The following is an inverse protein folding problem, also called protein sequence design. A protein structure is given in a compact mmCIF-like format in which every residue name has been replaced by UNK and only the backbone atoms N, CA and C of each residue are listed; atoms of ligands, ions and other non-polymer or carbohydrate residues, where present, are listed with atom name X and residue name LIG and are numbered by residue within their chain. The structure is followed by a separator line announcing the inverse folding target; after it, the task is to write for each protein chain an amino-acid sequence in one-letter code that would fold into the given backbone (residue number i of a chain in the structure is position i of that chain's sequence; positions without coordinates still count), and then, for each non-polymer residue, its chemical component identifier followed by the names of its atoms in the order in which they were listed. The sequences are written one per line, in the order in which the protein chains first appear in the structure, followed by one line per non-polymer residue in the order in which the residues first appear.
data_IF_970543881004
#
_entry.id   IF_970543881004
#
_cell.length_a   1.000
_cell.length_b   1.000
_cell.length_c   1.000
_cell.angle_alpha   90.00
_cell.angle_beta   90.00
_cell.angle_gamma   90.00
#
_symmetry.space_group_name_H-M   'P 1'
#
loop_
_entity.id
_entity.type
_entity.pdbx_description
1 polymer ?
#
# COMPACT_ATOMS: atom_id res chain seq x y z
N UNK A 1 -68.08 -75.39 1.20
CA UNK A 1 -68.41 -74.01 2.16
C UNK A 1 -67.58 -73.96 3.24
N UNK A 2 -66.84 -73.20 2.74
CA UNK A 2 -65.57 -72.55 4.15
C UNK A 2 -65.59 -71.23 4.04
N UNK A 3 -65.47 -70.78 5.62
CA UNK A 3 -66.22 -69.19 5.48
C UNK A 3 -65.11 -67.93 5.15
N UNK A 4 -65.33 -66.67 4.28
CA UNK A 4 -64.66 -65.89 4.63
C UNK A 4 -64.18 -64.78 6.10
N UNK A 5 -62.60 -65.27 5.97
CA UNK A 5 -61.99 -64.27 6.75
C UNK A 5 -62.22 -62.95 6.96
N UNK A 6 -62.26 -62.70 8.38
CA UNK A 6 -62.95 -61.13 8.38
C UNK A 6 -61.61 -60.37 8.36
N UNK A 7 -62.36 -58.92 8.07
CA UNK A 7 -61.00 -58.04 7.55
C UNK A 7 -60.32 -57.08 9.01
N UNK A 8 -59.39 -56.86 9.64
CA UNK A 8 -58.57 -56.60 10.52
C UNK A 8 -58.34 -54.77 10.27
N UNK A 9 -58.72 -54.13 10.88
CA UNK A 9 -58.54 -52.38 11.33
C UNK A 9 -57.00 -51.97 11.78
N UNK A 10 -56.32 -51.16 10.99
CA UNK A 10 -54.78 -51.43 11.39
C UNK A 10 -54.98 -50.72 12.70
N UNK A 11 -54.13 -50.93 13.94
CA UNK A 11 -54.08 -50.53 14.88
C UNK A 11 -53.14 -48.90 15.01
N UNK A 12 -53.76 -47.65 15.46
CA UNK A 12 -53.03 -46.63 15.19
C UNK A 12 -51.26 -46.49 16.12
N UNK A 13 -50.09 -46.59 15.43
CA UNK A 13 -48.96 -46.65 16.25
C UNK A 13 -49.21 -45.39 17.11
N UNK A 14 -48.36 -45.52 18.21
CA UNK A 14 -48.23 -44.55 19.23
C UNK A 14 -47.02 -44.06 18.50
N UNK A 15 -47.08 -42.42 18.57
CA UNK A 15 -46.29 -41.77 18.46
C UNK A 15 -44.29 -41.56 19.17
N UNK A 16 -43.60 -41.94 18.24
CA UNK A 16 -42.54 -41.82 19.10
C UNK A 16 -41.75 -40.57 19.57
N UNK A 17 -41.17 -40.10 20.88
CA UNK A 17 -40.92 -39.07 21.22
C UNK A 17 -39.15 -38.88 20.23
N UNK A 18 -39.71 -37.45 19.29
CA UNK A 18 -38.77 -37.36 18.99
C UNK A 18 -37.86 -36.13 19.23
N UNK A 19 -36.74 -36.05 19.52
CA UNK A 19 -35.57 -35.10 20.50
C UNK A 19 -34.94 -35.48 21.19
N UNK A 20 -33.86 -36.53 21.42
CA UNK A 20 -32.59 -36.33 22.08
C UNK A 20 -31.59 -35.62 20.78
N UNK A 21 -31.23 -34.64 21.36
CA UNK A 21 -30.04 -33.37 20.52
C UNK A 21 -29.07 -34.51 21.37
N UNK A 22 -28.13 -35.12 20.15
CA UNK A 22 -27.02 -35.90 20.41
C UNK A 22 -26.08 -34.62 20.82
N UNK A 23 -25.62 -34.11 22.25
CA UNK A 23 -24.73 -33.49 22.66
C UNK A 23 -23.44 -33.76 22.53
N UNK A 24 -22.81 -34.03 21.39
CA UNK A 24 -21.43 -34.23 21.62
C UNK A 24 -20.40 -33.59 22.78
N UNK A 25 -19.72 -34.66 22.79
CA UNK A 25 -18.39 -34.68 23.90
C UNK A 25 -17.94 -33.02 23.88
N UNK A 26 -17.81 -32.56 24.97
CA UNK A 26 -17.30 -31.24 25.42
C UNK A 26 -16.35 -30.88 24.87
N UNK A 27 -16.11 -29.74 23.41
CA UNK A 27 -14.87 -29.52 23.15
C UNK A 27 -13.82 -29.61 24.68
N UNK A 28 -12.53 -30.08 24.92
CA UNK A 28 -11.38 -29.54 25.61
C UNK A 28 -11.02 -28.29 24.97
N UNK A 29 -10.92 -27.37 26.18
CA UNK A 29 -10.89 -25.80 26.23
C UNK A 29 -9.07 -26.05 26.18
N UNK A 30 -8.54 -25.61 25.02
CA UNK A 30 -6.93 -25.91 24.60
C UNK A 30 -6.23 -24.62 25.55
N UNK A 31 -5.12 -25.01 26.35
CA UNK A 31 -4.44 -24.09 27.05
C UNK A 31 -4.16 -23.02 26.13
N UNK A 32 -3.69 -21.99 26.64
CA UNK A 32 -3.17 -20.77 25.98
C UNK A 32 -1.84 -21.10 25.52
N UNK A 33 -1.09 -21.94 26.45
CA UNK A 33 0.74 -22.34 25.40
C UNK A 33 0.23 -23.39 24.39
N UNK A 34 -0.72 -24.13 24.39
CA UNK A 34 -1.28 -25.30 23.45
C UNK A 34 -2.05 -24.03 21.69
N UNK A 35 -2.77 -23.06 22.15
CA UNK A 35 -3.22 -22.19 21.20
C UNK A 35 -1.68 -21.32 20.27
N UNK A 36 -1.12 -20.81 21.21
CA UNK A 36 -0.16 -20.09 20.69
C UNK A 36 1.59 -21.36 19.79
N UNK A 37 1.45 -22.23 20.04
CA UNK A 37 1.89 -23.37 19.67
C UNK A 37 0.76 -23.50 18.26
N UNK A 38 -0.06 -23.38 18.07
CA UNK A 38 -0.73 -23.61 17.08
C UNK A 38 -0.82 -22.31 15.94
N UNK A 39 -0.98 -21.48 16.47
CA UNK A 39 -0.70 -19.76 15.40
C UNK A 39 0.74 -19.88 15.41
N UNK A 40 1.74 -20.07 15.80
CA UNK A 40 3.25 -19.97 15.69
C UNK A 40 3.51 -21.22 14.22
N UNK A 41 2.95 -22.36 14.41
CA UNK A 41 2.78 -23.50 13.11
C UNK A 41 2.33 -22.68 11.79
N UNK A 42 0.88 -22.40 12.09
CA UNK A 42 0.55 -21.54 11.63
C UNK A 42 1.25 -20.01 10.80
N UNK A 43 1.63 -19.47 12.05
CA UNK A 43 2.69 -18.69 11.17
C UNK A 43 3.89 -18.31 10.10
N UNK A 44 4.31 -19.72 10.95
CA UNK A 44 5.57 -20.41 9.74
C UNK A 44 5.25 -20.94 8.56
N UNK A 45 3.91 -21.80 8.15
CA UNK A 45 3.63 -21.15 6.91
C UNK A 45 2.78 -20.25 6.23
N UNK A 46 2.54 -19.68 6.67
CA UNK A 46 2.43 -18.25 6.04
C UNK A 46 3.32 -17.21 5.97
N UNK A 47 4.52 -17.14 6.42
CA UNK A 47 5.55 -16.87 6.11
C UNK A 47 6.21 -17.54 5.05
N UNK A 48 6.65 -19.13 4.91
CA UNK A 48 6.88 -19.96 3.87
C UNK A 48 5.97 -19.68 2.29
N UNK A 49 4.65 -19.13 2.58
CA UNK A 49 3.93 -18.95 1.40
C UNK A 49 3.64 -17.45 0.98
N UNK A 50 4.77 -16.61 2.16
CA UNK A 50 4.26 -15.30 1.76
C UNK A 50 3.26 -14.72 1.71
N UNK A 51 2.47 -14.92 2.45
CA UNK A 51 1.14 -14.51 2.75
C UNK A 51 1.10 -13.83 3.92
N UNK A 52 2.03 -12.51 3.68
CA UNK A 52 2.45 -11.36 4.80
C UNK A 52 0.96 -10.95 5.67
N UNK A 53 -0.22 -10.61 4.79
CA UNK A 53 -1.58 -9.69 5.36
C UNK A 53 -2.05 -10.71 6.45
N UNK A 54 -1.90 -12.01 5.94
CA UNK A 54 -2.25 -13.04 6.91
C UNK A 54 -1.21 -13.33 8.40
N UNK A 55 -0.14 -13.32 8.10
CA UNK A 55 1.17 -13.40 8.98
C UNK A 55 1.15 -12.35 10.24
N UNK A 56 0.51 -11.00 9.42
CA UNK A 56 0.42 -10.13 10.32
C UNK A 56 -1.15 -10.32 11.52
N UNK A 57 -1.95 -10.53 10.94
CA UNK A 57 -3.53 -11.00 11.69
C UNK A 57 -2.86 -12.27 12.81
N UNK A 58 -1.59 -13.18 12.45
CA UNK A 58 -1.28 -14.11 13.35
C UNK A 58 -0.67 -13.99 14.16
N UNK A 59 0.12 -12.66 13.92
CA UNK A 59 1.16 -11.86 15.07
C UNK A 59 0.47 -11.18 15.81
N UNK A 60 -0.71 -10.61 15.26
CA UNK A 60 -1.70 -9.40 16.41
C UNK A 60 -2.50 -10.55 16.76
N UNK A 61 -2.40 -11.99 16.77
CA UNK A 61 -3.41 -12.57 17.87
C UNK A 61 -2.58 -13.54 18.94
N UNK A 62 -1.24 -13.85 18.35
CA UNK A 62 -0.24 -14.24 19.09
C UNK A 62 -0.16 -12.83 20.57
N UNK A 63 0.28 -12.07 20.27
CA UNK A 63 0.18 -10.87 21.01
C UNK A 63 -1.27 -10.51 21.42
N UNK A 64 -2.14 -10.61 21.43
CA UNK A 64 -3.38 -11.13 22.09
C UNK A 64 -3.52 -11.97 23.33
N UNK A 65 -2.40 -13.56 22.80
CA UNK A 65 -2.36 -14.16 24.30
C UNK A 65 -1.58 -13.94 25.06
N UNK A 66 0.39 -12.97 24.84
CA UNK A 66 1.13 -12.93 25.31
C UNK A 66 1.22 -11.44 24.98
N UNK A 67 1.17 -10.46 25.09
CA UNK A 67 1.49 -9.09 25.18
C UNK A 67 3.12 -9.36 24.79
N UNK A 68 3.76 -9.62 25.82
CA UNK A 68 5.29 -9.15 25.46
C UNK A 68 6.04 -10.60 24.72
N UNK A 69 5.34 -11.06 24.35
CA UNK A 69 5.90 -12.25 23.47
C UNK A 69 7.34 -11.32 22.18
N UNK A 70 8.13 -11.41 22.62
CA UNK A 70 9.14 -11.10 21.70
C UNK A 70 9.21 -11.75 20.43
N UNK A 71 9.07 -13.06 19.96
CA UNK A 71 9.33 -13.53 18.76
C UNK A 71 7.88 -12.92 17.83
N UNK A 72 6.84 -13.16 18.63
CA UNK A 72 5.67 -12.40 18.07
C UNK A 72 6.09 -11.06 17.47
N UNK A 73 6.46 -10.09 18.31
CA UNK A 73 6.43 -8.70 18.45
C UNK A 73 7.97 -8.62 17.04
N UNK A 74 9.00 -8.98 17.15
CA UNK A 74 9.95 -9.07 16.37
C UNK A 74 9.55 -9.26 14.53
N UNK A 75 8.81 -10.51 14.23
CA UNK A 75 8.13 -10.76 13.58
C UNK A 75 7.39 -10.12 12.77
N UNK A 76 6.11 -9.35 13.97
CA UNK A 76 5.54 -8.42 13.75
C UNK A 76 5.95 -7.24 12.96
N UNK A 77 6.77 -6.39 13.46
CA UNK A 77 7.97 -5.61 12.83
C UNK A 77 8.53 -6.01 11.82
N UNK A 78 9.31 -7.26 11.57
CA UNK A 78 9.60 -7.69 10.46
C UNK A 78 8.80 -7.06 9.10
N UNK A 79 7.77 -8.02 9.52
CA UNK A 79 6.43 -8.14 8.49
C UNK A 79 5.92 -6.57 7.88
N UNK A 80 5.58 -5.64 9.36
CA UNK A 80 5.29 -4.26 8.64
C UNK A 80 6.86 -3.64 7.71
N UNK A 81 7.84 -3.16 7.97
CA UNK A 81 8.90 -3.52 7.37
C UNK A 81 8.46 -3.71 6.15
N UNK A 82 8.71 -4.82 5.67
CA UNK A 82 8.90 -5.87 4.60
C UNK A 82 7.65 -5.13 3.53
N UNK A 83 6.31 -4.53 4.19
CA UNK A 83 5.02 -4.31 3.28
C UNK A 83 5.22 -2.98 3.58
N UNK A 84 6.06 -2.42 4.14
CA UNK A 84 6.08 -1.15 3.40
C UNK A 84 5.23 -0.15 4.76
N UNK A 85 4.94 -0.60 5.64
CA UNK A 85 3.91 -0.50 6.84
C UNK A 85 4.64 0.35 8.21
N UNK A 86 5.41 1.36 7.61
CA UNK A 86 6.35 2.08 8.49
C UNK A 86 5.87 2.88 9.43
N UNK A 87 4.64 3.45 9.05
CA UNK A 87 4.04 4.19 10.30
C UNK A 87 3.48 3.29 11.34
N UNK A 88 3.01 2.28 11.20
CA UNK A 88 2.22 1.18 12.21
C UNK A 88 3.88 0.48 13.03
N UNK A 89 4.85 -0.01 11.76
CA UNK A 89 5.79 -0.13 12.77
C UNK A 89 6.55 1.14 13.73
N UNK A 90 6.69 1.95 13.07
CA UNK A 90 7.07 3.39 14.48
C UNK A 90 5.96 3.02 15.71
N UNK A 91 4.25 2.82 15.18
CA UNK A 91 3.80 3.01 16.69
C UNK A 91 4.07 1.53 17.63
N UNK A 92 4.29 0.36 16.77
CA UNK A 92 5.00 -0.66 17.08
C UNK A 92 6.26 -0.44 18.00
N UNK A 93 7.01 0.04 17.55
CA UNK A 93 8.12 0.44 18.77
C UNK A 93 8.48 1.63 19.67
N UNK A 94 7.29 2.51 19.33
CA UNK A 94 7.02 3.43 20.34
C UNK A 94 6.52 3.11 21.50
N UNK A 95 5.91 1.55 21.92
CA UNK A 95 5.51 0.98 22.86
C UNK A 95 6.63 -0.58 23.07
N UNK A 96 7.46 -0.22 22.62
CA UNK A 96 8.78 -1.40 23.16
C UNK A 96 8.74 -1.22 24.80
N UNK A 97 8.57 -2.74 25.26
CA UNK A 97 9.17 -3.32 26.55
C UNK A 97 10.55 -2.88 26.85
N UNK A 98 10.61 -1.75 27.79
CA UNK A 98 11.87 -1.26 28.58
C UNK A 98 12.75 -2.56 28.37
N UNK A 99 14.19 -1.77 28.01
CA UNK A 99 15.45 -2.05 27.70
C UNK A 99 15.60 -2.91 26.20
N UNK A 100 14.68 -2.74 25.75
CA UNK A 100 14.88 -3.69 24.16
C UNK A 100 15.49 -2.85 23.20
N UNK A 101 16.28 -2.77 22.79
CA UNK A 101 17.23 -1.96 21.72
C UNK A 101 16.26 -1.86 20.38
N UNK A 102 15.40 -1.00 20.00
CA UNK A 102 15.02 -0.52 19.09
C UNK A 102 14.84 0.77 18.21
N UNK A 103 16.29 1.25 18.49
CA UNK A 103 17.08 2.91 18.28
C UNK A 103 17.26 2.61 16.35
N UNK A 104 17.82 1.68 15.80
CA UNK A 104 18.14 1.46 14.51
C UNK A 104 16.69 2.03 13.97
N UNK A 105 15.77 0.43 14.11
CA UNK A 105 14.17 0.51 13.47
C UNK A 105 13.72 1.63 13.65
N UNK A 106 13.71 2.56 14.66
CA UNK A 106 12.71 3.46 14.83
C UNK A 106 13.76 4.47 13.80
N UNK A 107 14.58 5.13 13.95
CA UNK A 107 15.23 5.77 12.47
C UNK A 107 14.73 5.52 11.16
N UNK A 108 15.12 3.91 10.57
CA UNK A 108 14.87 3.71 9.52
C UNK A 108 13.16 4.11 9.54
N UNK A 109 12.34 4.11 10.30
CA UNK A 109 11.25 4.35 9.75
C UNK A 109 10.85 5.96 9.62
N UNK A 110 11.56 6.62 10.74
CA UNK A 110 11.25 7.98 10.67
C UNK A 110 11.55 8.18 9.54
N UNK A 111 12.71 7.98 8.93
CA UNK A 111 13.24 7.90 7.50
C UNK A 111 12.81 7.49 5.97
N UNK A 112 12.21 6.25 6.66
CA UNK A 112 10.89 5.73 5.26
C UNK A 112 9.85 6.75 5.16
N UNK A 113 9.53 7.50 6.35
CA UNK A 113 8.36 8.70 6.64
C UNK A 113 8.71 10.27 6.09
N UNK A 114 10.25 10.03 6.01
CA UNK A 114 10.23 11.34 5.25
C UNK A 114 10.33 12.11 6.61
N UNK A 115 10.24 11.71 7.70
CA UNK A 115 10.88 13.08 8.77
C UNK A 115 11.86 13.01 8.81
N UNK A 116 12.08 13.84 8.26
CA UNK A 116 13.92 14.28 8.03
C UNK A 116 14.51 14.80 9.54
N UNK A 117 13.88 15.47 10.06
CA UNK A 117 14.46 15.99 11.36
C UNK A 117 14.34 15.28 12.81
N UNK A 118 13.09 14.46 12.56
CA UNK A 118 13.27 13.41 13.63
C UNK A 118 14.35 12.28 13.17
N UNK A 119 14.28 11.74 12.31
CA UNK A 119 15.52 11.20 11.83
C UNK A 119 16.74 11.02 12.22
N UNK A 120 17.67 12.65 11.76
CA UNK A 120 18.30 13.15 11.73
C UNK A 120 18.71 13.15 13.12
N UNK A 121 18.30 13.34 14.25
CA UNK A 121 18.45 13.83 15.76
C UNK A 121 18.27 12.18 16.17
N UNK A 122 17.58 11.09 15.27
CA UNK A 122 17.80 9.40 16.17
C UNK A 122 18.98 8.94 15.50
N UNK A 123 19.34 9.32 14.21
CA UNK A 123 20.84 9.33 13.60
C UNK A 123 22.25 9.44 14.44
N UNK A 124 22.37 10.83 15.22
CA UNK A 124 22.90 11.78 15.78
C UNK A 124 23.23 10.70 16.81
N UNK A 125 22.09 10.50 17.28
CA UNK A 125 22.07 9.91 18.71
C UNK A 125 22.73 7.74 18.74
N UNK A 126 22.66 7.73 17.51
CA UNK A 126 22.97 6.04 16.79
C UNK A 126 24.60 6.39 16.58
N UNK A 127 24.79 7.49 15.56
CA UNK A 127 26.51 7.42 15.31
C UNK A 127 27.36 7.81 16.83
N UNK A 128 26.76 8.68 17.62
CA UNK A 128 27.11 8.83 18.87
C UNK A 128 27.40 7.43 19.69
N UNK A 129 26.45 6.62 19.66
CA UNK A 129 26.44 5.41 20.97
C UNK A 129 27.31 4.37 19.92
N UNK A 130 27.26 3.96 18.64
CA UNK A 130 27.47 3.10 17.58
C UNK A 130 28.05 3.73 16.13
N UNK A 131 29.16 4.45 16.78
CA UNK A 131 29.61 5.03 15.31
C UNK A 131 30.47 3.41 14.19
N UNK A 132 30.47 2.56 14.50
CA UNK A 132 31.22 1.53 13.58
C UNK A 132 30.49 0.94 13.05
N UNK A 133 28.69 1.15 13.43
CA UNK A 133 27.62 -0.22 12.99
C UNK A 133 27.84 0.66 11.50
N UNK A 134 27.76 -0.37 10.51
CA UNK A 134 27.79 -0.57 9.16
C UNK A 134 26.15 -0.16 8.81
N UNK A 135 24.97 -0.34 9.62
CA UNK A 135 23.75 -0.05 9.13
C UNK A 135 23.03 0.99 9.03
N UNK A 136 23.69 1.83 10.56
CA UNK A 136 23.58 3.50 10.50
C UNK A 136 24.34 4.00 9.98
N UNK A 137 25.82 3.94 9.65
CA UNK A 137 26.80 4.33 8.71
C UNK A 137 25.59 4.51 7.45
N UNK A 138 24.61 3.21 6.88
CA UNK A 138 24.45 3.51 5.22
C UNK A 138 23.22 3.89 5.61
N UNK A 139 22.43 3.96 6.95
CA UNK A 139 21.24 4.89 6.43
C UNK A 139 21.75 6.41 6.70
N UNK A 140 22.55 6.52 7.54
CA UNK A 140 23.33 8.07 7.66
C UNK A 140 23.52 8.40 6.37
N UNK A 141 24.03 7.87 5.67
CA UNK A 141 24.49 8.45 3.87
C UNK A 141 23.51 8.26 3.02
N UNK A 142 22.74 7.64 3.68
CA UNK A 142 21.23 7.77 2.59
C UNK A 142 20.18 8.98 3.40
N UNK A 143 20.52 9.11 4.04
CA UNK A 143 19.79 10.72 5.09
C UNK A 143 20.69 11.99 4.51
N UNK A 144 21.63 11.60 4.44
CA UNK A 144 22.76 12.98 4.26
C UNK A 144 22.35 13.58 2.63
N UNK A 145 22.51 12.04 1.95
CA UNK A 145 21.76 12.15 0.23
C UNK A 145 20.49 12.87 0.05
N UNK A 146 20.32 12.76 1.03
CA UNK A 146 18.46 13.32 0.76
C UNK A 146 18.11 14.87 0.92
N UNK A 147 19.08 14.95 1.98
CA UNK A 147 19.07 16.63 2.52
C UNK A 147 19.89 17.45 1.48
N UNK A 148 20.46 17.10 0.83
CA UNK A 148 21.25 17.68 -0.41
C UNK A 148 23.16 17.76 0.02
N UNK A 149 23.16 17.06 1.19
CA UNK A 149 24.45 17.12 2.09
C UNK A 149 25.48 16.22 0.71
N UNK A 150 25.61 16.00 -0.08
CA UNK A 150 26.06 15.22 -1.10
C UNK A 150 27.55 15.05 -0.76
N UNK A 151 28.48 15.61 -0.27
CA UNK A 151 29.45 15.75 0.16
C UNK A 151 29.77 14.53 1.26
N UNK A 152 28.85 15.11 2.67
CA UNK A 152 28.56 14.11 3.50
C UNK A 152 28.63 12.76 3.38
N UNK A 153 27.58 12.68 2.45
CA UNK A 153 26.33 11.47 1.72
C UNK A 153 27.96 10.52 0.78
N UNK A 154 29.07 11.38 -0.05
CA UNK A 154 30.17 10.40 -0.83
C UNK A 154 30.91 10.49 0.31
N UNK A 155 31.74 10.76 1.02
CA UNK A 155 32.93 10.38 2.52
C UNK A 155 31.94 9.04 3.18
N UNK A 156 30.99 9.08 3.33
CA UNK A 156 30.12 7.95 4.49
C UNK A 156 30.18 6.75 2.95
N UNK A 157 29.74 6.76 1.75
CA UNK A 157 29.97 5.31 1.05
C UNK A 157 30.83 5.10 0.72
N UNK A 158 32.00 6.09 0.29
CA UNK A 158 33.59 5.63 -0.01
C UNK A 158 34.13 4.78 1.74
N UNK A 159 33.63 5.18 2.77
CA UNK A 159 33.80 4.64 3.97
C UNK A 159 33.50 2.96 3.84
N UNK A 160 32.36 2.93 3.70
CA UNK A 160 31.64 2.01 3.37
C UNK A 160 31.87 0.67 2.37
N UNK A 161 32.36 1.60 1.35
CA UNK A 161 33.37 0.84 0.17
C UNK A 161 34.56 0.21 0.98
N UNK A 162 35.07 0.94 1.26
CA UNK A 162 36.51 0.04 2.04
C UNK A 162 36.44 -1.08 2.69
N UNK A 163 35.70 -1.46 3.52
CA UNK A 163 35.15 -2.54 3.46
C UNK A 163 34.24 -3.48 2.88
N UNK A 164 33.49 -3.11 1.77
CA UNK A 164 32.69 -4.44 0.72
C UNK A 164 33.37 -4.70 0.13
N UNK A 165 33.05 -6.11 -0.20
CA UNK A 165 33.44 -7.38 -0.58
C UNK A 165 32.95 -6.99 -2.12
N UNK A 166 34.25 -7.02 -2.97
CA UNK A 166 34.07 -6.76 -4.26
C UNK A 166 33.17 -7.36 -5.25
N UNK A 167 32.20 -7.26 -5.73
CA UNK A 167 30.96 -8.52 -6.94
C UNK A 167 30.39 -8.30 -5.80
N UNK A 168 29.51 -8.17 -4.81
CA UNK A 168 28.21 -8.49 -3.72
C UNK A 168 27.42 -7.58 -4.46
N UNK A 169 26.34 -7.74 -4.36
CA UNK A 169 25.10 -7.03 -4.21
C UNK A 169 25.09 -5.88 -3.47
N UNK A 170 25.56 -5.85 -2.13
CA UNK A 170 25.94 -4.47 -1.57
C UNK A 170 26.81 -3.52 -1.90
N UNK A 171 28.34 -4.12 -2.40
CA UNK A 171 28.82 -3.43 -2.95
C UNK A 171 28.54 -2.66 -4.28
N UNK A 172 28.06 -3.24 -5.08
CA UNK A 172 27.07 -3.06 -6.77
C UNK A 172 26.36 -1.12 -6.29
N UNK A 173 25.22 -1.45 -4.81
CA UNK A 173 24.54 -0.78 -4.58
C UNK A 173 25.29 0.32 -3.89
N UNK A 174 26.24 0.70 -3.09
CA UNK A 174 27.01 1.93 -2.72
C UNK A 174 27.54 2.12 -3.42
N UNK A 175 28.53 1.30 -3.97
CA UNK A 175 29.15 2.22 -5.32
C UNK A 175 28.23 2.76 -6.40
N UNK A 176 26.79 2.36 -6.12
CA UNK A 176 25.81 3.38 -7.11
C UNK A 176 25.57 4.49 -6.78
N UNK A 177 25.21 4.48 -5.74
CA UNK A 177 24.84 5.77 -4.38
C UNK A 177 26.13 6.72 -4.36
N UNK A 178 27.53 6.10 -4.11
CA UNK A 178 28.15 6.71 -4.47
C UNK A 178 28.59 7.65 -5.57
N UNK A 179 28.45 7.02 -6.63
CA UNK A 179 28.54 7.39 -8.11
C UNK A 179 27.07 8.97 -7.75
N UNK A 180 25.96 8.36 -7.71
CA UNK A 180 24.80 9.29 -7.92
C UNK A 180 25.62 11.00 -7.04
N UNK A 181 26.17 10.53 -5.29
CA UNK A 181 26.08 11.43 -4.55
C UNK A 181 27.81 12.49 -5.18
N UNK A 182 28.39 11.79 -5.92
CA UNK A 182 29.30 12.73 -6.50
C UNK A 182 29.19 13.26 -7.72
N UNK A 183 28.00 12.63 -8.46
CA UNK A 183 27.69 13.53 -9.77
C UNK A 183 26.99 14.81 -9.37
N UNK A 184 26.13 14.44 -8.30
CA UNK A 184 25.22 15.89 -7.29
C UNK A 184 26.83 17.06 -7.11
N UNK A 185 27.75 16.73 -6.23
CA UNK A 185 28.58 17.29 -5.79
C UNK A 185 29.38 17.72 -7.06
N UNK A 186 29.73 17.20 -7.72
CA UNK A 186 29.92 17.86 -9.05
C UNK A 186 29.14 19.06 -9.86
N UNK A 187 28.37 18.62 -10.05
CA UNK A 187 26.88 19.77 -10.53
C UNK A 187 26.99 20.71 -9.69
N UNK A 188 26.62 20.56 -8.34
CA UNK A 188 26.77 21.90 -7.68
C UNK A 188 28.00 23.12 -7.63
N UNK A 189 28.92 21.86 -7.56
CA UNK A 189 30.19 22.38 -7.07
C UNK A 189 30.99 23.35 -8.58
N UNK A 190 30.79 22.55 -9.67
CA UNK A 190 31.25 22.72 -10.71
C UNK A 190 31.48 23.45 -11.99
N UNK A 191 29.83 22.48 -12.25
CA UNK A 191 29.32 22.54 -13.05
C UNK A 191 27.87 23.63 -13.49
N UNK A 192 27.21 23.49 -12.35
CA UNK A 192 26.17 24.47 -12.02
C UNK A 192 27.10 25.91 -12.08
N UNK A 193 28.05 26.20 -10.88
CA UNK A 193 28.77 27.45 -10.93
C UNK A 193 29.55 27.92 -12.23
N UNK A 194 30.28 26.80 -12.94
CA UNK A 194 30.59 27.34 -14.19
C UNK A 194 29.62 27.69 -15.02
N UNK A 195 28.20 27.32 -15.42
CA UNK A 195 27.13 27.67 -16.03
C UNK A 195 26.66 29.09 -15.80
N UNK A 196 26.51 29.29 -14.21
CA UNK A 196 26.39 30.44 -13.96
C UNK A 196 27.71 31.91 -14.46
N UNK A 197 28.87 31.60 -13.98
CA UNK A 197 29.65 32.44 -14.96
C UNK A 197 30.03 32.59 -16.02
N UNK A 198 29.31 31.74 -16.79
CA UNK A 198 29.27 31.73 -18.42
C UNK A 198 28.07 32.27 -18.99
N UNK A 199 26.74 32.77 -18.18
CA UNK A 199 25.90 33.67 -18.68
C UNK A 199 26.32 35.14 -18.45
N UNK A 200 25.84 35.99 -19.93
CA UNK A 200 25.96 36.82 -20.03
C UNK A 200 25.00 38.11 -18.86
N UNK A 201 26.04 38.83 -18.27
CA UNK A 201 26.16 39.93 -17.18
C UNK A 201 24.74 40.53 -17.34
N UNK A 202 24.27 40.59 -18.58
CA UNK A 202 22.67 41.37 -18.73
C UNK A 202 21.95 40.49 -18.50
N UNK A 203 21.99 39.49 -18.52
CA UNK A 203 20.87 38.42 -18.00
C UNK A 203 21.22 38.10 -16.19
N UNK A 204 22.37 37.68 -15.70
CA UNK A 204 22.40 37.82 -14.42
C UNK A 204 21.94 38.75 -13.61
N UNK A 205 22.12 40.39 -14.56
CA UNK A 205 21.52 41.38 -13.47
C UNK A 205 20.37 41.47 -13.62
N UNK A 206 19.33 40.93 -15.00
CA UNK A 206 18.39 41.20 -14.91
C UNK A 206 17.74 40.57 -13.67
N UNK A 207 17.84 39.10 -13.93
CA UNK A 207 17.90 38.23 -13.01
C UNK A 207 17.76 38.49 -11.43
N UNK A 208 18.51 39.13 -10.98
CA UNK A 208 19.36 39.87 -9.63
C UNK A 208 18.12 40.89 -9.26
N UNK A 209 17.75 41.61 -10.42
CA UNK A 209 16.81 43.05 -10.00
C UNK A 209 15.35 42.37 -10.50
N UNK A 210 15.10 41.23 -11.15
CA UNK A 210 13.66 41.12 -10.87
C UNK A 210 12.73 40.69 -9.77
N UNK A 211 11.63 41.07 -9.78
CA UNK A 211 11.11 41.18 -8.52
C UNK A 211 10.53 39.47 -8.63
N UNK A 212 10.23 39.08 -6.92
CA UNK A 212 10.26 37.65 -7.08
C UNK A 212 8.63 37.30 -8.13
N UNK A 213 8.89 35.82 -8.63
CA UNK A 213 7.55 35.91 -9.62
C UNK A 213 6.49 35.78 -8.74
N UNK A 214 5.76 37.47 -9.10
CA UNK A 214 4.12 37.12 -8.05
C UNK A 214 3.35 35.85 -8.76
N UNK A 215 3.10 35.14 -7.36
CA UNK A 215 1.88 34.54 -7.52
C UNK A 215 1.02 35.25 -8.26
N UNK A 216 0.26 34.13 -9.47
CA UNK A 216 -0.95 34.93 -9.56
C UNK A 216 -1.73 35.18 -9.00
N UNK A 217 -2.22 36.72 -9.06
CA UNK A 217 -3.31 36.93 -7.56
C UNK A 217 -4.32 36.48 -8.04
N UNK A 218 -4.41 35.10 -6.92
CA UNK A 218 -5.86 34.52 -7.62
C UNK A 218 -6.87 35.90 -7.47
N UNK A 219 -7.21 35.95 -8.94
CA UNK A 219 -8.41 37.22 -8.72
C UNK A 219 -9.44 36.91 -8.06
N UNK A 220 -9.81 37.01 -6.78
CA UNK A 220 -10.68 36.96 -5.91
C UNK A 220 -11.45 38.19 -6.85
N UNK A 221 -12.41 38.09 -7.47
CA UNK A 221 -13.21 38.68 -8.07
C UNK A 221 -14.28 38.49 -7.18
N UNK A 222 -14.30 39.38 -6.00
CA UNK A 222 -14.63 40.27 -5.19
C UNK A 222 -16.20 40.51 -6.20
N UNK A 223 -16.98 39.33 -5.48
CA UNK A 223 -18.55 39.48 -6.04
C UNK A 223 -18.83 40.83 -5.65
N UNK A 224 -19.40 41.75 -6.17
CA UNK A 224 -19.44 43.59 -5.28
C UNK A 224 -20.82 43.06 -4.72
N UNK A 225 -20.29 42.93 -3.80
CA UNK A 225 -21.13 43.32 -2.58
C UNK A 225 -22.50 44.33 -2.95
N UNK A 226 -23.38 43.76 -3.16
CA UNK A 226 -24.79 44.35 -4.40
C UNK A 226 -25.33 45.65 -3.33
N UNK A 227 -24.95 46.44 -4.04
CA UNK A 227 -25.26 47.78 -3.77
C UNK A 227 -26.60 47.97 -4.26
N UNK A 228 -27.58 48.17 -3.25
CA UNK A 228 -29.22 48.06 -3.47
C UNK A 228 -29.70 48.91 -4.58
N UNK A 229 -30.06 48.40 -6.11
CA UNK A 229 -30.47 49.63 -6.64
C UNK A 229 -31.40 48.80 -8.13
N UNK A 230 -32.36 49.79 -8.21
CA UNK A 230 -34.37 49.46 -8.00
C UNK A 230 -34.64 48.63 -9.15
N UNK A 231 -35.67 47.77 -8.81
CA UNK A 231 -36.86 46.86 -9.48
C UNK A 231 -36.30 47.31 -10.92
N UNK A 232 -35.94 45.65 -11.24
CA UNK A 232 -36.49 45.30 -13.07
C UNK A 232 -37.49 45.75 -13.57
N UNK A 233 -38.20 46.23 -14.03
CA UNK A 233 -39.13 46.32 -15.27
C UNK A 233 -39.39 44.91 -16.34
N UNK A 234 -40.17 44.61 -16.63
CA UNK A 234 -40.12 43.26 -16.91
C UNK A 234 -39.61 42.83 -18.42
N UNK A 235 -38.99 42.38 -18.85
CA UNK A 235 -38.20 41.48 -20.26
C UNK A 235 -38.91 40.25 -20.29
N UNK A 236 -39.31 39.52 -21.42
CA UNK A 236 -39.93 38.44 -21.25
C UNK A 236 -39.30 37.29 -21.33
N UNK A 237 -39.88 36.29 -20.38
CA UNK A 237 -38.70 34.66 -20.49
C UNK A 237 -39.00 33.68 -21.65
N UNK A 238 -37.92 33.71 -22.26
CA UNK A 238 -37.66 32.52 -23.31
C UNK A 238 -37.80 31.19 -22.52
N UNK A 239 -38.49 30.77 -22.99
CA UNK A 239 -39.37 29.54 -23.04
C UNK A 239 -38.69 28.70 -23.41
N UNK A 240 -38.15 27.51 -22.27
CA UNK A 240 -37.39 26.47 -22.48
C UNK A 240 -38.01 24.92 -23.19
N UNK A 241 -37.65 24.37 -24.02
CA UNK A 241 -37.79 23.65 -25.02
C UNK A 241 -37.94 22.07 -23.82
N UNK A 242 -39.20 21.86 -23.72
CA UNK A 242 -39.59 20.88 -22.46
C UNK A 242 -39.74 19.60 -23.64
N UNK A 243 -39.15 19.60 -24.88
CA UNK A 243 -38.74 18.32 -25.53
C UNK A 243 -37.41 17.44 -24.94
N UNK A 244 -36.49 18.36 -24.04
CA UNK A 244 -35.15 17.62 -23.73
C UNK A 244 -34.60 17.43 -22.52
N UNK A 245 -36.26 17.61 -21.40
CA UNK A 245 -36.14 17.43 -20.12
C UNK A 245 -36.80 15.73 -19.99
N UNK A 246 -36.51 15.05 -18.89
CA UNK A 246 -36.78 13.76 -18.44
C UNK A 246 -38.03 14.00 -17.66
N UNK A 247 -38.97 12.81 -17.74
CA UNK A 247 -40.18 13.11 -16.81
C UNK A 247 -39.90 13.49 -15.94
N UNK A 248 -39.86 14.08 -14.36
CA UNK A 248 -40.15 14.54 -12.73
C UNK A 248 -38.96 15.34 -12.80
N UNK A 249 -38.19 16.26 -13.77
CA UNK A 249 -37.52 17.34 -13.39
C UNK A 249 -38.34 18.56 -14.09
N UNK A 250 -38.80 19.57 -12.43
CA UNK A 250 -38.92 20.91 -13.12
C UNK A 250 -37.82 21.67 -12.83
N UNK A 251 -37.69 23.07 -14.00
CA UNK A 251 -36.21 23.90 -13.61
C UNK A 251 -36.83 24.66 -12.57
N UNK A 252 -35.94 24.87 -11.22
CA UNK A 252 -36.06 25.81 -10.52
C UNK A 252 -36.24 24.92 -9.23
N UNK A 253 -36.44 23.83 -8.71
CA UNK A 253 -36.85 22.83 -7.25
C UNK A 253 -36.62 21.48 -7.40
N UNK A 254 -35.32 21.49 -8.57
CA UNK A 254 -34.98 19.81 -7.84
C UNK A 254 -33.49 20.03 -7.79
N UNK A 255 -33.48 18.99 -6.32
CA UNK A 255 -31.76 18.73 -5.89
C UNK A 255 -31.04 18.90 -7.03
N UNK A 256 -29.74 18.78 -6.78
CA UNK A 256 -28.35 19.17 -7.71
C UNK A 256 -28.40 17.57 -7.87
N UNK A 257 -27.83 17.22 -9.31
CA UNK A 257 -27.41 15.97 -9.94
C UNK A 257 -26.69 15.66 -9.27
N UNK A 258 -26.76 14.05 -8.86
CA UNK A 258 -26.03 13.14 -8.21
C UNK A 258 -24.88 13.40 -7.91
N UNK A 259 -23.77 13.68 -7.20
CA UNK A 259 -22.61 13.65 -7.32
C UNK A 259 -21.49 12.50 -7.59
N UNK A 260 -21.88 11.87 -7.25
CA UNK A 260 -21.41 10.00 -7.24
C UNK A 260 -21.78 9.83 -8.66
N UNK A 261 -22.37 10.44 -9.32
CA UNK A 261 -22.86 9.95 -10.56
C UNK A 261 -21.54 9.67 -12.16
N UNK A 262 -20.26 10.38 -11.50
CA UNK A 262 -19.21 9.55 -12.20
C UNK A 262 -18.72 8.68 -11.79
N UNK A 263 -18.47 7.75 -10.70
CA UNK A 263 -18.52 6.45 -9.85
C UNK A 263 -19.07 5.65 -10.73
N UNK A 264 -18.17 4.19 -10.67
CA UNK A 264 -18.98 3.14 -11.18
C UNK A 264 -20.52 2.71 -10.20
N UNK A 265 -21.12 2.21 -11.12
CA UNK A 265 -22.54 1.57 -10.43
C UNK A 265 -22.09 0.67 -9.04
N UNK A 266 -21.16 0.07 -8.53
CA UNK A 266 -21.05 -0.57 -7.71
C UNK A 266 -20.25 0.37 -6.35
N UNK A 267 -19.27 1.69 -6.66
CA UNK A 267 -18.85 2.09 -5.89
C UNK A 267 -19.92 3.32 -5.34
N UNK A 268 -20.93 3.37 -5.69
CA UNK A 268 -21.52 4.41 -5.35
C UNK A 268 -22.23 4.15 -4.30
N UNK A 269 -23.05 4.85 -3.29
CA UNK A 269 -23.19 4.57 -2.21
C UNK A 269 -25.22 4.06 -2.35
N UNK A 270 -25.44 5.04 -3.40
CA UNK A 270 -27.12 4.23 -3.31
C UNK A 270 -26.82 2.47 -4.08
N UNK A 271 -25.81 2.36 -4.05
CA UNK A 271 -25.67 0.45 -4.83
C UNK A 271 -26.19 -0.17 -3.73
N UNK A 272 -27.03 -0.79 -4.02
CA UNK A 272 -27.38 -2.24 -3.78
C UNK A 272 -26.94 -3.20 -4.13
N UNK A 273 -26.52 -4.34 -3.64
CA UNK A 273 -26.19 -5.18 -3.91
C UNK A 273 -26.68 -6.56 -4.10
N UNK A 274 -26.80 -7.05 -5.29
CA UNK A 274 -27.87 -8.05 -5.02
C UNK A 274 -28.01 -9.39 -4.40
N UNK A 275 -28.28 -9.65 -3.25
CA UNK A 275 -28.43 -10.87 -2.50
C UNK A 275 -28.73 -11.99 -3.04
N UNK A 276 -27.31 -12.42 -2.78
CA UNK A 276 -27.48 -14.18 -3.36
C UNK A 276 -27.16 -14.47 -4.52
N UNK A 277 -25.64 -14.09 -4.77
CA UNK A 277 -24.38 -14.80 -5.70
C UNK A 277 -22.74 -14.58 -5.38
N UNK A 278 -22.86 -15.75 -4.53
CA UNK A 278 -21.39 -16.01 -3.72
C UNK A 278 -20.59 -15.36 -5.22
N UNK A 279 -19.71 -14.64 -5.08
CA UNK A 279 -18.48 -14.30 -6.13
C UNK A 279 -17.79 -15.37 -6.16
N UNK A 280 -17.69 -16.41 -6.64
CA UNK A 280 -16.74 -17.09 -7.15
C UNK A 280 -15.81 -16.58 -8.17
N UNK A 281 -14.46 -16.75 -8.28
CA UNK A 281 -13.84 -16.34 -9.26
C UNK A 281 -13.65 -17.00 -10.52
N UNK A 282 -12.80 -15.97 -11.00
CA UNK A 282 -12.11 -16.32 -12.35
C UNK A 282 -12.78 -16.13 -13.59
N UNK A 283 -12.31 -15.62 -14.62
CA UNK A 283 -12.85 -15.41 -15.99
C UNK A 283 -12.48 -13.97 -16.43
N UNK A 284 -11.46 -13.98 -17.29
CA UNK A 284 -11.56 -13.10 -18.44
C UNK A 284 -12.42 -13.23 -19.77
N UNK A 285 -12.11 -11.98 -20.32
CA UNK A 285 -12.51 -11.50 -21.78
C UNK A 285 -11.98 -10.14 -22.13
N UNK A 286 -11.05 -9.93 -22.72
CA UNK A 286 -10.91 -9.59 -24.19
C UNK A 286 -10.74 -8.10 -24.73
N UNK A 287 -9.49 -7.69 -25.03
CA UNK A 287 -8.51 -6.78 -25.44
C UNK A 287 -7.96 -7.01 -25.88
N UNK A 288 -7.50 -6.92 -27.05
CA UNK A 288 -5.98 -7.13 -27.64
C UNK A 288 -5.74 -5.90 -28.84
N UNK A 289 -4.73 -5.22 -28.82
CA UNK A 289 -3.78 -4.82 -29.78
C UNK A 289 -2.42 -5.10 -29.95
N UNK A 290 -1.90 -5.51 -31.23
CA UNK A 290 -0.32 -5.60 -31.34
C UNK A 290 -0.06 -4.31 -32.45
N UNK A 291 1.49 -4.04 -32.04
CA UNK A 291 1.93 -3.14 -33.12
C UNK A 291 3.21 -4.51 -33.56
N UNK A 292 3.32 -4.69 -34.57
CA UNK A 292 4.32 -5.16 -35.32
C UNK A 292 5.33 -3.71 -35.61
N UNK A 293 6.78 -3.88 -35.70
CA UNK A 293 7.75 -4.63 -36.33
C UNK A 293 8.65 -4.44 -36.53
N UNK A 294 9.81 -5.31 -35.73
CA UNK A 294 11.32 -5.36 -36.79
C UNK A 294 12.25 -6.04 -36.02
N UNK A 295 12.54 -7.25 -36.78
CA UNK A 295 13.65 -8.23 -36.70
C UNK A 295 15.02 -7.95 -36.67
N UNK A 296 16.00 -9.08 -36.71
CA UNK A 296 16.07 -10.13 -36.82
C UNK A 296 17.34 -11.04 -35.94
N UNK A 297 16.89 -12.36 -35.59
CA UNK A 297 17.76 -13.53 -35.72
C UNK A 297 18.99 -13.90 -34.99
N UNK A 298 18.82 -15.11 -34.09
CA UNK A 298 19.50 -16.15 -34.48
C UNK A 298 18.76 -17.51 -34.14
N UNK A 299 19.43 -18.11 -34.59
CA UNK A 299 18.53 -19.54 -35.08
C UNK A 299 19.60 -20.90 -34.36
N UNK A 300 18.81 -21.41 -33.71
CA UNK A 300 19.20 -23.22 -32.96
C UNK A 300 18.06 -23.68 -32.16
N UNK A 301 17.41 -24.73 -32.39
CA UNK A 301 18.16 -26.04 -33.37
C UNK A 301 17.35 -27.38 -32.66
N UNK A 302 16.83 -28.23 -33.27
CA UNK A 302 16.31 -29.57 -33.13
C UNK A 302 14.99 -29.31 -32.49
N UNK A 303 14.38 -30.29 -33.11
CA UNK A 303 13.80 -31.40 -33.63
C UNK A 303 13.45 -32.19 -31.81
N UNK A 304 12.30 -33.23 -31.98
CA UNK A 304 11.43 -33.57 -32.68
C UNK A 304 10.69 -34.87 -32.15
N UNK A 305 9.53 -35.32 -32.50
CA UNK A 305 8.50 -37.04 -31.98
C UNK A 305 7.50 -36.67 -30.95
N UNK A 306 6.94 -36.40 -31.42
CA UNK A 306 5.33 -36.96 -30.35
C UNK A 306 5.20 -38.43 -31.00
N UNK A 307 4.66 -39.20 -29.41
CA UNK A 307 3.57 -40.18 -29.85
C UNK A 307 3.51 -40.58 -28.27
N UNK A 308 2.08 -40.77 -28.13
CA UNK A 308 0.88 -42.09 -27.76
C UNK A 308 0.94 -42.44 -26.35
N UNK A 309 -0.23 -42.24 -25.52
CA UNK A 309 -1.20 -43.47 -25.18
C UNK A 309 -0.39 -43.82 -23.97
N UNK A 310 -1.41 -43.80 -22.84
CA UNK A 310 -1.82 -44.21 -21.99
C UNK A 310 -3.64 -44.46 -21.19
N UNK A 311 -3.96 -45.12 -21.61
CA UNK A 311 -5.41 -45.40 -21.09
C UNK A 311 -5.77 -46.42 -20.22
N UNK A 312 -5.81 -46.84 -18.88
CA UNK A 312 -6.18 -48.06 -18.14
C UNK A 312 -6.99 -47.52 -17.45
N UNK A 313 -8.37 -47.31 -17.27
CA UNK A 313 -9.45 -48.86 -16.99
C UNK A 313 -8.79 -48.81 -15.40
#
# INVERSE_FOLDING_TARGET
MAPKKPRTVPASRPAQPKDRKRTGPPKKVLSEADKAKKLYATLVKQLDGAHFPNALKTTDKLLALDPNDSDARQTKLFLLLQTDKYAQALDLLDHAPEGQDVAYERAYCLYRLQREEDADTALDELMAARPDDRGVQHLEAQLSYRQGEYGAAYDLYNSLLDSAEPGTDEHADITTNARAAHAHLDFVTSSYAGALDALPSAITSALESAPPPALPSASSSAIPAAATAPAPTTAPKRTVRTKRVPKGITPGVSPAPDPERWLKKTERSSYVPPRGKKRAGGGATQGFTPAVENVPSSAAGGGGGGKKKGKKK
#
